data_IF_685940512329
#
_entry.id   IF_685940512329
#
_cell.length_a   1.000
_cell.length_b   1.000
_cell.length_c   1.000
_cell.angle_alpha   90.00
_cell.angle_beta   90.00
_cell.angle_gamma   90.00
#
_symmetry.space_group_name_H-M   'P 1'
#
loop_
_entity.id
_entity.type
_entity.pdbx_description
1 polymer ?
#
# COMPACT_ATOMS: atom_id res chain seq x y z
N UNK A 1 17.11 -2.26 -21.45
CA UNK A 1 18.77 -2.27 -20.69
C UNK A 1 18.61 -0.55 -20.96
N UNK A 2 19.58 -0.33 -22.07
CA UNK A 2 20.01 0.64 -22.02
C UNK A 2 19.40 2.20 -21.21
N UNK A 3 18.61 2.71 -21.29
CA UNK A 3 18.00 3.60 -20.32
C UNK A 3 17.82 3.41 -18.77
N UNK A 4 17.81 2.25 -18.76
CA UNK A 4 18.14 2.08 -16.84
C UNK A 4 19.38 2.13 -16.00
N UNK A 5 20.73 1.36 -17.13
CA UNK A 5 21.92 2.31 -16.95
C UNK A 5 22.22 3.59 -16.77
N UNK A 6 21.94 4.07 -18.22
CA UNK A 6 22.08 5.56 -17.95
C UNK A 6 21.74 6.51 -16.94
N UNK A 7 20.13 6.21 -16.69
CA UNK A 7 19.23 6.65 -15.34
C UNK A 7 20.28 6.18 -13.91
N UNK A 8 20.52 4.87 -13.85
CA UNK A 8 21.18 4.79 -12.73
C UNK A 8 22.62 5.34 -12.44
N UNK A 9 23.13 5.23 -13.44
CA UNK A 9 24.78 5.67 -13.23
C UNK A 9 24.68 7.07 -12.94
N UNK A 10 23.97 7.85 -13.95
CA UNK A 10 23.74 9.40 -13.79
C UNK A 10 23.18 9.57 -12.25
N UNK A 11 22.55 9.10 -11.65
CA UNK A 11 22.16 9.36 -10.62
C UNK A 11 22.82 9.10 -9.53
N UNK A 12 23.97 8.04 -9.67
CA UNK A 12 24.79 7.73 -8.94
C UNK A 12 25.70 8.84 -8.84
N UNK A 13 26.70 9.25 -10.23
CA UNK A 13 27.27 9.96 -10.21
C UNK A 13 26.36 11.34 -9.68
N UNK A 14 25.43 11.84 -9.37
CA UNK A 14 24.72 13.00 -9.02
C UNK A 14 24.61 12.99 -7.67
N UNK A 15 24.81 11.98 -7.26
CA UNK A 15 24.67 12.22 -5.65
C UNK A 15 25.44 11.34 -4.52
N UNK A 16 26.62 11.26 -5.34
CA UNK A 16 27.81 11.06 -4.23
C UNK A 16 28.40 11.85 -3.31
N UNK A 17 28.99 11.84 -2.15
CA UNK A 17 29.22 12.22 -1.26
C UNK A 17 30.13 13.64 -1.48
N UNK A 18 31.27 12.95 -2.81
CA UNK A 18 32.35 14.32 -2.95
C UNK A 18 31.94 15.23 -3.63
N UNK A 19 31.01 15.57 -4.21
CA UNK A 19 30.16 16.62 -4.90
C UNK A 19 29.93 17.90 -4.58
N UNK A 20 30.61 18.20 -3.45
CA UNK A 20 30.04 19.69 -2.58
C UNK A 20 30.29 20.93 -3.77
N UNK A 21 30.10 20.58 -4.98
CA UNK A 21 29.76 21.62 -5.73
C UNK A 21 28.10 21.78 -6.53
N UNK A 22 27.58 20.54 -5.56
CA UNK A 22 26.18 20.59 -6.11
C UNK A 22 25.00 20.42 -4.94
N UNK A 23 25.40 20.73 -3.74
CA UNK A 23 24.41 20.63 -2.73
C UNK A 23 23.34 21.95 -2.87
N UNK A 24 23.84 22.74 -3.20
CA UNK A 24 23.07 23.75 -3.94
C UNK A 24 21.82 23.67 -4.34
N UNK A 25 22.01 22.49 -5.54
CA UNK A 25 20.81 22.42 -6.44
C UNK A 25 20.45 20.87 -6.38
N UNK A 26 20.88 20.31 -4.74
CA UNK A 26 20.49 18.55 -4.85
C UNK A 26 18.84 18.15 -4.63
N UNK A 27 18.02 18.91 -4.05
CA UNK A 27 16.56 19.32 -4.47
C UNK A 27 16.47 19.03 -6.13
N UNK A 28 16.62 19.87 -6.19
CA UNK A 28 16.46 20.00 -8.30
C UNK A 28 16.72 18.40 -8.61
N UNK A 29 18.13 17.99 -8.51
CA UNK A 29 18.15 16.47 -8.74
C UNK A 29 17.47 15.71 -8.28
N UNK A 30 17.07 15.42 -7.12
CA UNK A 30 16.30 14.71 -6.67
C UNK A 30 15.11 14.83 -8.06
N UNK A 31 14.37 15.92 -7.45
CA UNK A 31 13.02 16.20 -8.16
C UNK A 31 12.69 15.92 -9.07
N UNK A 32 14.47 16.08 -10.23
CA UNK A 32 14.57 15.78 -11.77
C UNK A 32 14.25 14.57 -12.26
N UNK A 33 14.89 13.35 -10.89
CA UNK A 33 14.75 11.99 -11.02
C UNK A 33 13.25 11.45 -10.41
N UNK A 34 12.82 12.11 -9.31
CA UNK A 34 11.95 11.35 -8.61
C UNK A 34 10.65 11.88 -9.65
N UNK A 35 10.42 13.01 -9.52
CA UNK A 35 9.07 13.69 -10.19
C UNK A 35 8.86 13.59 -11.74
N UNK A 36 9.82 13.96 -12.57
CA UNK A 36 10.39 14.23 -13.90
C UNK A 36 10.49 12.82 -14.82
N UNK A 37 11.57 11.95 -14.25
CA UNK A 37 11.98 11.15 -14.47
C UNK A 37 11.03 9.48 -14.17
N UNK A 38 11.08 9.45 -13.30
CA UNK A 38 10.44 7.87 -12.53
C UNK A 38 8.98 7.85 -12.05
N UNK A 39 7.94 9.26 -11.86
CA UNK A 39 6.80 9.26 -11.99
C UNK A 39 6.01 9.46 -13.46
N UNK A 40 6.58 9.96 -13.95
CA UNK A 40 6.67 10.07 -15.45
C UNK A 40 6.59 8.35 -16.43
N UNK A 41 7.92 7.79 -16.26
CA UNK A 41 8.30 6.49 -16.71
C UNK A 41 7.34 5.46 -15.59
N UNK A 42 6.23 5.94 -14.96
CA UNK A 42 6.18 4.93 -13.59
C UNK A 42 5.03 3.36 -14.15
N UNK A 43 5.37 2.31 -13.98
CA UNK A 43 5.04 0.88 -14.38
C UNK A 43 3.81 1.13 -14.94
N UNK A 44 2.22 1.90 -14.99
CA UNK A 44 0.98 2.03 -15.56
C UNK A 44 1.40 2.99 -16.85
N UNK A 45 1.91 3.75 -16.74
CA UNK A 45 2.22 4.27 -18.30
C UNK A 45 3.58 3.62 -18.79
N UNK A 46 4.13 3.04 -18.64
CA UNK A 46 5.65 2.60 -19.11
C UNK A 46 5.45 0.97 -18.88
N UNK A 47 4.68 -0.39 -18.98
CA UNK A 47 4.71 -1.57 -18.50
C UNK A 47 5.78 -2.11 -18.46
N UNK A 48 6.16 -2.21 -19.86
CA UNK A 48 7.94 -2.83 -20.34
C UNK A 48 9.07 -2.58 -19.34
N UNK A 49 8.78 -1.16 -19.34
CA UNK A 49 9.94 -0.51 -18.74
C UNK A 49 9.70 -0.75 -16.81
N UNK A 50 9.00 -1.57 -16.42
CA UNK A 50 8.56 -1.94 -14.66
C UNK A 50 9.40 -2.58 -14.07
N UNK A 51 9.89 -3.79 -14.23
CA UNK A 51 11.12 -4.07 -13.95
C UNK A 51 12.14 -3.19 -13.35
N UNK A 52 13.34 -2.58 -14.70
CA UNK A 52 13.65 -1.58 -14.39
C UNK A 52 13.56 -0.22 -13.70
N UNK A 53 12.29 0.00 -13.70
CA UNK A 53 11.72 0.64 -12.54
C UNK A 53 11.68 0.37 -11.50
N UNK A 54 11.59 -0.43 -11.28
CA UNK A 54 11.84 -1.27 -9.63
C UNK A 54 12.50 -1.30 -9.00
N UNK A 55 14.10 -2.10 -9.85
CA UNK A 55 15.63 -1.96 -9.71
C UNK A 55 15.97 -0.61 -9.41
N UNK A 56 15.56 0.31 -10.29
CA UNK A 56 15.67 1.69 -9.82
C UNK A 56 15.22 2.34 -8.23
N UNK A 57 14.07 1.92 -8.21
CA UNK A 57 13.57 2.53 -6.90
C UNK A 57 13.46 1.56 -5.75
N UNK A 58 14.06 0.31 -6.09
CA UNK A 58 14.77 -0.36 -5.15
C UNK A 58 16.21 -0.38 -4.82
N UNK A 59 16.90 0.39 -5.84
CA UNK A 59 18.20 0.26 -5.60
C UNK A 59 18.83 1.12 -4.38
N UNK A 60 19.78 0.27 -3.71
CA UNK A 60 20.95 0.94 -2.17
C UNK A 60 20.76 2.35 -2.12
N UNK A 61 21.50 2.97 -3.46
CA UNK A 61 22.27 4.15 -3.48
C UNK A 61 20.80 5.02 -3.63
N UNK A 62 19.77 4.80 -4.32
CA UNK A 62 18.71 5.63 -4.45
C UNK A 62 17.62 5.48 -3.14
N UNK A 63 17.70 4.73 -2.31
CA UNK A 63 17.11 4.89 -1.08
C UNK A 63 18.48 5.61 0.15
N UNK A 64 19.56 5.21 -0.43
CA UNK A 64 20.10 5.93 0.66
C UNK A 64 20.33 7.40 0.69
N UNK A 65 20.35 8.06 -0.68
CA UNK A 65 20.30 9.59 -1.10
C UNK A 65 18.70 10.24 -1.16
N UNK A 66 17.44 9.24 -1.02
CA UNK A 66 15.88 10.17 -0.78
C UNK A 66 16.03 10.11 0.88
N UNK A 67 16.34 8.89 1.66
CA UNK A 67 15.72 8.83 3.10
C UNK A 67 16.88 8.39 4.01
N UNK A 68 18.05 8.19 3.69
CA UNK A 68 18.93 8.47 4.46
C UNK A 68 19.31 9.81 5.43
N UNK A 69 19.96 9.63 6.30
CA UNK A 69 20.51 10.75 7.56
C UNK A 69 21.96 11.40 7.33
N UNK A 70 22.58 10.88 6.37
CA UNK A 70 23.43 11.24 6.10
C UNK A 70 24.66 11.43 3.87
N UNK A 71 25.64 11.84 4.24
CA UNK A 71 25.60 12.78 2.59
C UNK A 71 24.61 13.47 1.90
N UNK A 72 24.77 12.86 0.60
CA UNK A 72 24.03 13.82 -0.45
C UNK A 72 22.17 13.86 0.41
N UNK A 73 21.96 13.07 1.63
CA UNK A 73 20.56 13.40 1.96
C UNK A 73 20.28 14.32 3.16
N UNK A 74 21.76 14.63 3.54
CA UNK A 74 21.19 15.75 4.59
C UNK A 74 21.61 17.10 4.23
N UNK A 75 21.55 17.39 2.88
CA UNK A 75 21.62 18.73 1.47
C UNK A 75 20.00 19.09 1.66
N UNK A 76 19.27 18.36 1.99
CA UNK A 76 17.83 18.49 1.77
C UNK A 76 16.49 17.85 2.67
N UNK A 77 15.68 18.68 2.28
CA UNK A 77 14.14 18.27 3.31
C UNK A 77 13.62 17.00 2.97
N UNK A 78 13.78 16.39 4.41
CA UNK A 78 13.42 14.65 4.73
C UNK A 78 11.76 14.54 4.32
N UNK A 79 11.10 15.56 4.54
CA UNK A 79 9.89 15.40 4.56
C UNK A 79 9.56 15.51 3.27
N UNK A 80 9.86 16.31 2.25
CA UNK A 80 9.84 16.10 0.77
C UNK A 80 10.82 14.63 -0.03
N UNK A 81 11.52 14.65 0.50
CA UNK A 81 12.11 13.04 -0.24
C UNK A 81 11.08 12.16 -0.09
N UNK A 82 11.14 11.80 1.39
CA UNK A 82 9.92 10.85 1.96
C UNK A 82 8.57 10.65 1.14
N UNK A 83 7.73 12.12 1.43
CA UNK A 83 6.91 12.12 0.64
C UNK A 83 6.73 11.55 -1.24
N UNK A 84 8.09 12.25 -1.58
CA UNK A 84 8.41 11.87 -3.40
C UNK A 84 8.87 10.39 -3.28
N UNK A 85 9.13 9.81 -2.04
CA UNK A 85 9.21 7.99 -2.62
C UNK A 85 8.64 7.34 -1.97
N UNK A 86 7.62 7.37 -1.10
CA UNK A 86 6.17 6.92 -0.99
C UNK A 86 5.22 7.15 -2.17
N UNK A 87 5.44 8.02 -2.97
CA UNK A 87 4.50 8.40 -3.91
C UNK A 87 5.11 7.73 -5.49
N UNK A 88 6.34 7.54 -5.34
CA UNK A 88 6.85 6.42 -5.94
C UNK A 88 6.20 4.66 -5.77
N UNK A 89 6.77 4.45 -4.44
CA UNK A 89 5.73 3.29 -3.63
C UNK A 89 4.59 3.18 -4.07
N UNK A 90 3.53 4.44 -3.73
CA UNK A 90 1.95 3.98 -4.50
C UNK A 90 1.70 3.87 -5.22
N UNK A 91 2.05 5.04 -6.61
CA UNK A 91 2.43 4.38 -7.64
C UNK A 91 2.67 3.42 -8.52
N UNK A 92 3.78 2.71 -7.71
CA UNK A 92 3.83 1.44 -7.71
C UNK A 92 2.80 0.06 -7.40
N UNK A 93 2.20 0.12 -6.19
CA UNK A 93 1.66 -0.51 -5.21
C UNK A 93 -0.18 -0.33 -6.30
N UNK A 94 -0.33 1.21 -6.80
CA UNK A 94 -1.41 1.16 -7.93
C UNK A 94 -1.57 0.43 -9.09
N UNK A 95 -0.28 -0.23 -9.81
CA UNK A 95 0.46 -1.04 -10.45
C UNK A 95 0.05 -2.63 -10.31
N UNK A 96 0.03 -2.66 -8.84
CA UNK A 96 -0.11 -3.93 -8.68
C UNK A 96 -1.27 -4.28 -8.25
N UNK A 97 -2.09 -3.47 -7.87
CA UNK A 97 -3.09 -3.46 -7.24
C UNK A 97 -4.30 -4.35 -7.86
N UNK A 98 -4.16 -4.09 -9.19
CA UNK A 98 -4.95 -5.07 -10.06
C UNK A 98 -4.91 -6.25 -10.31
N UNK A 99 -3.72 -6.85 -10.60
CA UNK A 99 -3.27 -8.00 -10.63
C UNK A 99 -3.42 -8.71 -9.16
N UNK A 100 -3.10 -7.79 -7.91
CA UNK A 100 -3.43 -8.48 -6.75
C UNK A 100 -5.09 -8.94 -5.84
N UNK A 101 -5.30 -8.36 -6.68
CA UNK A 101 -7.52 -8.20 -6.55
C UNK A 101 -7.81 -9.19 -7.11
N UNK A 102 -7.43 -9.83 -8.53
CA UNK A 102 -7.79 -10.74 -9.50
C UNK A 102 -7.12 -12.35 -9.52
N UNK A 103 -6.74 -13.16 -7.76
CA UNK A 103 -5.63 -13.22 -7.63
C UNK A 103 -6.51 -15.21 -7.48
N UNK A 104 -6.32 -15.93 -8.52
CA UNK A 104 -6.26 -17.44 -8.36
C UNK A 104 -4.50 -17.66 -8.23
N UNK A 105 -3.85 -17.33 -7.18
CA UNK A 105 -2.58 -17.48 -6.81
C UNK A 105 -2.39 -18.86 -7.42
N UNK A 106 -1.03 -19.17 -8.57
CA UNK A 106 -0.43 -21.05 -8.57
C UNK A 106 0.00 -21.27 -6.73
N UNK A 107 -0.05 -22.33 -6.51
CA UNK A 107 0.51 -22.92 -5.72
C UNK A 107 1.42 -22.51 -5.13
N UNK A 108 2.44 -22.15 -6.33
CA UNK A 108 4.28 -21.70 -6.15
C UNK A 108 4.13 -20.61 -5.49
N UNK A 109 3.25 -19.56 -6.16
CA UNK A 109 3.17 -18.16 -5.40
C UNK A 109 2.86 -18.27 -3.94
N UNK A 110 1.55 -19.11 -3.81
CA UNK A 110 1.37 -19.27 -2.12
C UNK A 110 2.08 -19.72 -1.22
N UNK A 111 3.15 -20.63 -1.51
CA UNK A 111 4.40 -21.29 -0.90
C UNK A 111 5.48 -20.33 -0.99
N UNK A 112 5.61 -19.60 -2.01
CA UNK A 112 6.91 -18.52 -1.93
C UNK A 112 6.10 -17.20 -1.38
N UNK A 113 5.20 -16.38 -1.10
CA UNK A 113 4.36 -15.76 -0.70
C UNK A 113 4.31 -16.11 1.45
N UNK A 114 4.72 -17.22 1.73
CA UNK A 114 4.33 -18.09 2.73
C UNK A 114 6.43 -17.72 3.22
N UNK A 115 6.80 -18.75 1.98
CA UNK A 115 8.69 -18.81 2.58
C UNK A 115 9.33 -17.53 2.86
N UNK A 116 8.91 -17.02 1.84
CA UNK A 116 9.81 -15.20 2.34
C UNK A 116 9.40 -14.77 3.36
N UNK A 117 8.10 -15.05 3.78
CA UNK A 117 7.80 -14.88 5.51
C UNK A 117 8.31 -15.51 6.44
N UNK A 118 8.42 -16.64 6.04
CA UNK A 118 9.09 -17.86 7.31
C UNK A 118 10.44 -17.51 7.30
N UNK A 119 11.04 -17.21 5.95
CA UNK A 119 12.64 -16.51 6.45
C UNK A 119 13.24 -15.59 7.51
N UNK A 120 11.97 -15.10 8.01
CA UNK A 120 11.99 -14.19 9.52
C UNK A 120 11.70 -14.97 10.42
N UNK A 121 11.55 -16.16 10.66
CA UNK A 121 10.96 -17.07 11.86
C UNK A 121 12.47 -17.90 11.22
N UNK A 122 12.91 -18.34 10.38
CA UNK A 122 14.39 -19.45 10.19
C UNK A 122 15.33 -18.59 10.39
N UNK A 123 15.34 -17.75 10.41
CA UNK A 123 16.83 -16.63 10.07
C UNK A 123 17.87 -17.18 11.43
N UNK A 124 18.06 -18.49 11.56
CA UNK A 124 18.61 -19.06 12.89
C UNK A 124 19.16 -20.45 12.23
N UNK A 125 18.92 -20.91 11.47
CA UNK A 125 19.70 -22.21 10.52
C UNK A 125 19.48 -21.93 9.28
N UNK A 126 20.61 -22.69 8.46
CA UNK A 126 21.18 -21.78 6.87
C UNK A 126 21.03 -22.86 6.02
N UNK A 127 21.30 -22.87 4.88
CA UNK A 127 21.03 -23.38 3.55
C UNK A 127 19.37 -23.29 3.43
N UNK A 128 18.71 -23.67 1.63
CA UNK A 128 19.57 -24.07 0.84
C UNK A 128 19.08 -23.81 -1.05
N UNK A 129 19.59 -24.49 -1.60
CA UNK A 129 19.76 -23.63 -3.08
C UNK A 129 18.45 -23.67 -4.13
N UNK A 130 18.50 -23.50 -5.52
CA UNK A 130 17.87 -23.26 -6.59
C UNK A 130 17.23 -24.45 -6.66
N UNK A 131 15.93 -24.36 -7.34
CA UNK A 131 15.02 -24.99 -8.41
C UNK A 131 14.37 -24.43 -9.73
N UNK A 132 14.19 -25.10 -10.94
CA UNK A 132 13.81 -24.66 -11.79
C UNK A 132 12.39 -25.51 -12.62
N UNK A 133 11.51 -24.79 -13.14
CA UNK A 133 10.48 -25.46 -13.41
C UNK A 133 10.11 -25.01 -15.07
N UNK A 134 8.97 -25.83 -15.25
CA UNK A 134 8.67 -25.08 -17.11
C UNK A 134 7.36 -25.20 -16.92
N UNK A 135 7.04 -24.18 -18.45
CA UNK A 135 5.43 -23.90 -18.61
C UNK A 135 4.57 -24.76 -19.80
N UNK A 136 3.43 -24.27 -19.67
CA UNK A 136 2.10 -24.78 -20.59
C UNK A 136 1.09 -23.68 -20.30
N UNK A 137 0.25 -24.32 -21.42
CA UNK A 137 -1.20 -23.97 -22.14
C UNK A 137 -1.26 -22.48 -22.46
N UNK A 138 -2.52 -22.44 -23.15
CA UNK A 138 -2.79 -21.54 -24.36
C UNK A 138 -4.43 -20.85 -24.49
N UNK A 139 -4.77 -19.53 -24.76
CA UNK A 139 -4.79 -18.45 -26.12
C UNK A 139 -6.89 -18.36 -25.89
N UNK A 140 -7.16 -17.93 -26.84
CA UNK A 140 -8.60 -17.32 -27.42
C UNK A 140 -9.02 -15.91 -27.01
N UNK A 141 -10.11 -15.19 -27.30
CA UNK A 141 -10.62 -15.28 -28.53
C UNK A 141 -11.00 -13.92 -29.36
N UNK A 142 -11.72 -13.91 -30.36
CA UNK A 142 -11.41 -12.28 -31.25
C UNK A 142 -13.25 -11.74 -31.05
N UNK A 143 -13.68 -10.64 -31.64
CA UNK A 143 -13.65 -10.19 -32.91
C UNK A 143 -14.91 -9.13 -33.14
N UNK A 144 -14.95 -8.18 -33.76
CA UNK A 144 -14.26 -7.21 -34.65
C UNK A 144 -14.49 -6.51 -35.90
N UNK A 145 -14.03 -4.98 -35.34
CA UNK A 145 -14.12 -3.87 -36.12
C UNK A 145 -12.58 -3.92 -37.05
N UNK A 146 -11.71 -5.37 -36.61
CA UNK A 146 -10.40 -5.02 -36.51
C UNK A 146 -9.31 -5.68 -38.01
N UNK A 147 -10.57 -5.52 -39.08
CA UNK A 147 -9.64 -6.70 -40.58
C UNK A 147 -8.91 -5.75 -40.98
N UNK A 148 -8.91 -4.39 -40.85
CA UNK A 148 -7.45 -3.82 -41.26
C UNK A 148 -6.03 -4.10 -40.60
N UNK A 149 -6.16 -3.86 -39.00
CA UNK A 149 -5.61 -3.81 -38.31
C UNK A 149 -5.18 -5.40 -38.10
N UNK A 150 -6.01 -6.39 -38.10
CA UNK A 150 -5.46 -7.93 -38.03
C UNK A 150 -4.42 -8.15 -39.44
N UNK A 151 -5.38 -7.50 -40.47
CA UNK A 151 -4.08 -7.56 -41.70
C UNK A 151 -2.86 -7.43 -41.67
N UNK A 152 -2.48 -6.00 -41.11
CA UNK A 152 -0.95 -5.39 -40.77
C UNK A 152 -0.72 -5.60 -39.37
N UNK A 153 -1.27 -6.32 -38.50
CA UNK A 153 -0.75 -6.79 -37.17
C UNK A 153 -0.57 -8.24 -37.31
N UNK A 154 -1.11 -9.36 -38.25
CA UNK A 154 -0.38 -10.14 -39.31
C UNK A 154 0.48 -10.25 -39.68
N UNK A 155 0.76 -9.30 -40.63
CA UNK A 155 2.03 -9.24 -41.46
C UNK A 155 3.11 -9.10 -40.33
N UNK A 156 3.04 -7.76 -39.11
CA UNK A 156 3.74 -7.43 -38.16
C UNK A 156 4.00 -8.61 -36.92
N UNK A 157 3.05 -9.30 -37.01
CA UNK A 157 3.20 -10.44 -36.21
C UNK A 157 4.38 -11.77 -36.58
N UNK A 158 3.79 -11.91 -38.01
CA UNK A 158 4.82 -12.96 -39.26
C UNK A 158 6.34 -12.09 -39.27
N UNK A 159 6.39 -11.13 -39.50
CA UNK A 159 7.90 -10.41 -39.13
C UNK A 159 8.38 -10.49 -38.01
N UNK A 160 7.59 -9.88 -36.91
CA UNK A 160 7.86 -10.79 -35.40
C UNK A 160 8.43 -11.88 -35.27
N UNK A 161 7.77 -12.87 -35.69
CA UNK A 161 8.45 -14.30 -35.81
C UNK A 161 9.29 -14.77 -35.92
N UNK A 162 9.44 -14.26 -37.60
CA UNK A 162 10.68 -15.07 -38.58
C UNK A 162 11.49 -13.76 -38.88
N UNK A 163 11.18 -12.58 -38.30
CA UNK A 163 12.40 -11.48 -38.94
C UNK A 163 12.73 -10.69 -37.64
N UNK A 164 12.18 -10.42 -36.50
CA UNK A 164 12.18 -9.94 -35.53
C UNK A 164 13.54 -8.55 -34.99
N UNK A 165 14.74 -9.20 -36.07
CA UNK A 165 15.52 -8.34 -35.94
C UNK A 165 15.35 -6.82 -36.86
N UNK A 166 14.70 -7.00 -37.93
CA UNK A 166 14.07 -5.84 -38.92
C UNK A 166 13.37 -5.18 -38.35
N UNK A 167 12.96 -5.31 -37.13
CA UNK A 167 11.58 -4.27 -36.59
C UNK A 167 12.62 -3.74 -35.03
N UNK A 168 13.56 -4.80 -34.72
CA UNK A 168 14.54 -4.03 -33.94
C UNK A 168 15.17 -2.51 -34.55
N UNK A 169 15.90 -2.87 -36.03
CA UNK A 169 16.53 -1.94 -36.44
C UNK A 169 16.08 -1.20 -36.87
N UNK A 170 14.30 -0.95 -37.62
CA UNK A 170 13.67 -0.15 -38.28
C UNK A 170 12.39 0.55 -37.62
N UNK A 171 12.23 0.29 -36.24
CA UNK A 171 11.17 0.25 -35.33
C UNK A 171 10.71 1.99 -35.15
N UNK A 172 11.85 2.76 -35.27
CA UNK A 172 11.27 4.38 -35.36
C UNK A 172 10.79 4.59 -36.97
N UNK A 173 10.77 4.06 -37.81
CA UNK A 173 10.26 4.56 -39.29
C UNK A 173 9.33 4.03 -39.49
N UNK A 174 8.93 2.59 -38.45
CA UNK A 174 7.49 1.68 -38.72
C UNK A 174 6.94 2.32 -37.67
N UNK A 175 6.88 3.31 -36.54
CA UNK A 175 6.64 3.87 -35.55
C UNK A 175 5.87 5.15 -36.03
N UNK A 176 6.69 5.97 -36.73
CA UNK A 176 6.49 6.99 -36.84
C UNK A 176 5.00 6.68 -38.04
N UNK A 177 4.98 5.85 -39.13
CA UNK A 177 4.54 5.66 -40.14
C UNK A 177 2.77 5.31 -39.76
N UNK A 178 3.09 4.54 -38.42
CA UNK A 178 1.58 4.04 -37.97
C UNK A 178 1.17 5.25 -37.28
N UNK A 179 -0.32 5.50 -37.38
CA UNK A 179 -0.77 6.69 -36.95
C UNK A 179 -0.69 6.20 -35.33
N UNK A 180 -0.62 7.53 -34.46
CA UNK A 180 -0.29 7.50 -33.12
C UNK A 180 -1.85 6.86 -32.06
N UNK A 181 -3.01 6.54 -33.14
CA UNK A 181 -4.31 5.94 -32.37
C UNK A 181 -3.61 4.48 -32.26
N UNK A 182 -3.25 4.05 -33.43
CA UNK A 182 -3.03 2.85 -34.03
C UNK A 182 -2.03 2.19 -32.44
N UNK A 183 -2.09 2.11 -31.02
CA UNK A 183 -1.22 1.92 -29.87
C UNK A 183 -1.10 0.19 -30.17
N UNK A 184 -2.01 -0.42 -30.52
CA UNK A 184 -1.53 -2.17 -30.76
C UNK A 184 -0.52 -2.17 -31.26
N UNK A 185 -0.63 -1.57 -32.71
CA UNK A 185 0.46 -1.92 -33.74
C UNK A 185 1.82 -1.11 -33.57
N UNK A 186 1.96 0.12 -33.06
CA UNK A 186 3.22 0.69 -32.19
C UNK A 186 3.48 0.14 -31.27
N UNK A 187 2.77 -0.87 -30.34
CA UNK A 187 3.18 -1.67 -29.21
C UNK A 187 4.10 -3.09 -29.63
N UNK A 188 3.25 -3.65 -30.59
CA UNK A 188 3.64 -4.65 -31.27
C UNK A 188 5.52 -4.26 -31.87
N UNK A 189 5.30 -3.18 -32.56
CA UNK A 189 6.86 -2.79 -33.44
C UNK A 189 7.61 -2.91 -32.11
N UNK A 190 7.35 -2.20 -31.24
CA UNK A 190 7.99 -1.84 -29.58
C UNK A 190 8.42 -3.18 -29.03
N UNK A 191 7.75 -4.05 -29.28
CA UNK A 191 7.89 -5.32 -28.84
C UNK A 191 8.57 -6.56 -29.43
N UNK A 192 9.49 -6.17 -30.39
CA UNK A 192 10.18 -6.88 -30.99
C UNK A 192 11.80 -6.91 -30.09
N UNK A 193 12.11 -8.23 -30.16
CA UNK A 193 13.82 -8.57 -29.35
C UNK A 193 14.07 -9.56 -30.06
N UNK A 194 15.77 -9.27 -30.72
CA UNK A 194 16.70 -10.35 -31.58
C UNK A 194 16.52 -11.92 -30.81
N UNK A 195 16.07 -12.88 -31.54
CA UNK A 195 15.97 -14.12 -30.81
C UNK A 195 16.55 -14.67 -30.07
N UNK A 196 18.08 -14.33 -29.64
CA UNK A 196 19.02 -14.76 -29.01
C UNK A 196 17.91 -14.21 -27.40
N UNK A 197 17.59 -13.33 -27.14
CA UNK A 197 17.23 -12.61 -26.20
C UNK A 197 15.89 -12.98 -25.65
N UNK A 198 15.73 -14.54 -24.50
CA UNK A 198 14.93 -14.79 -23.84
C UNK A 198 14.42 -13.64 -23.08
N UNK A 199 13.29 -13.51 -23.27
CA UNK A 199 11.97 -12.82 -22.54
C UNK A 199 12.13 -13.59 -21.44
N UNK A 200 11.62 -12.88 -20.21
CA UNK A 200 10.36 -13.87 -19.20
C UNK A 200 9.06 -13.61 -19.72
N UNK A 201 8.82 -14.84 -19.13
CA UNK A 201 7.24 -15.44 -19.46
C UNK A 201 6.08 -14.17 -18.60
N UNK A 202 5.12 -13.36 -19.72
CA UNK A 202 4.41 -12.37 -18.96
C UNK A 202 3.80 -12.69 -17.49
N UNK A 203 3.81 -14.07 -17.34
CA UNK A 203 3.39 -14.67 -16.21
C UNK A 203 3.82 -14.74 -14.53
N UNK A 204 5.50 -15.02 -15.11
CA UNK A 204 6.77 -14.40 -14.57
C UNK A 204 7.30 -13.83 -14.18
N UNK A 205 7.08 -12.73 -15.07
CA UNK A 205 7.22 -10.89 -15.31
C UNK A 205 6.26 -10.59 -13.87
N UNK A 206 5.13 -10.59 -13.81
CA UNK A 206 4.52 -10.61 -13.13
C UNK A 206 4.31 -10.75 -11.72
N UNK A 207 4.86 -12.34 -11.55
CA UNK A 207 5.46 -13.13 -10.39
C UNK A 207 6.98 -12.27 -10.03
N UNK A 208 7.58 -12.25 -10.63
CA UNK A 208 9.18 -11.56 -10.46
C UNK A 208 8.96 -10.03 -10.09
N UNK A 209 8.23 -9.46 -10.63
CA UNK A 209 7.92 -7.90 -10.34
C UNK A 209 7.44 -7.92 -8.82
N UNK A 210 6.38 -8.71 -8.34
CA UNK A 210 5.78 -8.93 -7.50
C UNK A 210 6.24 -9.22 -6.40
N UNK A 211 7.45 -10.04 -6.65
CA UNK A 211 8.45 -10.63 -5.53
C UNK A 211 9.68 -9.44 -5.25
N UNK A 212 10.11 -8.63 -5.92
CA UNK A 212 10.61 -8.08 -5.74
C UNK A 212 10.26 -6.68 -5.39
N UNK A 213 9.14 -6.53 -5.42
CA UNK A 213 8.04 -5.27 -4.31
C UNK A 213 8.27 -5.95 -3.26
N UNK A 214 8.08 -7.15 -2.68
CA UNK A 214 8.39 -7.48 -1.09
C UNK A 214 9.61 -7.27 -1.13
N UNK A 215 10.43 -7.45 -1.80
CA UNK A 215 12.25 -7.61 -1.50
C UNK A 215 11.91 -5.81 -1.06
N UNK A 216 11.78 -4.83 -1.69
CA UNK A 216 11.94 -3.45 -1.15
C UNK A 216 11.31 -3.03 -0.17
N UNK A 217 9.87 -3.44 0.00
CA UNK A 217 9.16 -3.18 1.01
C UNK A 217 9.99 -3.56 2.21
N UNK A 218 11.12 -4.92 2.04
CA UNK A 218 10.98 -5.90 3.41
C UNK A 218 12.40 -4.39 3.83
N UNK A 219 13.33 -3.91 2.88
CA UNK A 219 14.46 -3.29 2.86
C UNK A 219 13.63 -2.26 3.52
N UNK A 220 12.94 -1.19 3.42
CA UNK A 220 12.42 0.18 3.83
C UNK A 220 11.60 -0.37 5.39
N UNK A 221 11.02 -1.85 5.65
CA UNK A 221 10.58 -1.97 6.88
C UNK A 221 12.17 -2.47 7.58
N UNK A 222 13.23 -2.67 7.14
CA UNK A 222 14.22 -3.26 8.02
C UNK A 222 14.92 -1.64 8.34
N UNK A 223 14.94 -0.84 7.09
CA UNK A 223 15.96 0.12 7.17
C UNK A 223 15.67 1.76 7.21
N UNK A 224 14.57 1.74 7.14
CA UNK A 224 13.60 3.09 7.28
C UNK A 224 12.06 2.78 7.66
N UNK A 225 11.70 1.95 8.81
CA UNK A 225 10.35 1.76 9.51
C UNK A 225 9.77 2.72 9.70
N UNK A 226 10.49 3.89 10.15
CA UNK A 226 9.42 5.68 10.40
C UNK A 226 8.45 5.76 9.08
N UNK A 227 9.13 5.54 7.71
CA UNK A 227 8.65 6.21 6.77
C UNK A 227 7.12 5.08 6.64
N UNK A 228 7.11 3.84 7.12
CA UNK A 228 6.17 2.98 6.72
C UNK A 228 4.92 3.18 7.89
N UNK A 229 5.42 3.62 9.16
CA UNK A 229 4.60 4.20 10.36
C UNK A 229 3.73 5.91 10.01
N UNK A 230 4.64 6.85 9.50
CA UNK A 230 3.75 8.21 9.15
C UNK A 230 2.94 8.05 7.78
N UNK A 231 3.65 7.58 6.35
CA UNK A 231 2.35 7.23 5.44
C UNK A 231 1.61 5.79 5.28
N UNK A 232 2.12 5.31 6.36
CA UNK A 232 0.84 3.79 6.64
C UNK A 232 -0.31 3.92 5.85
N UNK A 233 -0.89 5.14 5.93
CA UNK A 233 -2.58 5.54 5.87
C UNK A 233 -2.51 5.06 4.00
N UNK A 234 -2.01 5.75 3.57
CA UNK A 234 -2.27 5.89 2.37
C UNK A 234 -0.93 4.53 1.12
N UNK A 235 -0.48 4.05 1.69
CA UNK A 235 0.24 2.99 1.89
C UNK A 235 -1.12 1.77 1.81
N UNK A 236 -1.74 1.40 2.97
CA UNK A 236 -2.70 0.47 3.01
C UNK A 236 -3.97 0.89 2.25
N UNK A 237 -4.65 2.33 2.12
CA UNK A 237 -5.61 2.73 1.64
C UNK A 237 -5.27 1.85 -0.44
N UNK A 238 -3.95 1.87 -0.42
CA UNK A 238 -3.88 1.06 -2.06
C UNK A 238 -3.68 -0.09 -2.32
N UNK A 239 -3.20 -0.33 -0.97
CA UNK A 239 -3.27 -2.28 -1.02
C UNK A 239 -4.48 -2.64 -1.25
N UNK A 240 -4.91 -3.52 -2.08
CA UNK A 240 -6.09 -4.84 -1.73
C UNK A 240 -6.32 -5.06 -0.48
N UNK A 241 -7.46 -5.69 0.04
CA UNK A 241 -7.70 -5.31 0.82
C UNK A 241 -7.56 -7.45 1.18
N UNK A 242 -7.83 -8.14 0.35
CA UNK A 242 -7.54 -9.36 0.29
C UNK A 242 -5.74 -8.97 0.78
N UNK A 243 -4.77 -8.39 0.23
CA UNK A 243 -3.56 -8.87 0.22
C UNK A 243 -3.18 -8.23 2.00
N UNK A 244 -3.64 -9.53 2.73
CA UNK A 244 -3.21 -9.02 4.24
C UNK A 244 -1.84 -9.56 4.79
N UNK A 245 -1.25 -10.12 4.37
CA UNK A 245 0.10 -10.06 4.45
C UNK A 245 1.15 -8.95 4.05
N UNK A 246 0.73 -8.42 2.85
CA UNK A 246 1.53 -6.78 2.76
C UNK A 246 0.90 -5.85 3.48
N UNK A 247 -0.47 -5.74 3.68
CA UNK A 247 -0.87 -4.99 4.50
C UNK A 247 -0.51 -5.43 5.98
N UNK A 248 -0.05 -6.37 6.58
CA UNK A 248 0.51 -6.52 7.58
C UNK A 248 1.98 -5.99 7.84
N UNK A 249 3.15 -6.15 6.66
CA UNK A 249 4.05 -5.76 6.69
C UNK A 249 4.53 -4.41 7.04
N UNK A 250 3.38 -3.66 5.93
CA UNK A 250 3.11 -1.91 6.69
C UNK A 250 2.91 -1.72 7.79
N UNK A 251 1.46 -2.36 8.44
CA UNK A 251 1.21 -1.91 9.25
C UNK A 251 2.08 -2.53 10.85
N UNK A 252 3.25 -3.50 10.56
CA UNK A 252 3.80 -3.95 12.01
C UNK A 252 5.25 -3.15 12.02
N UNK A 253 5.49 -1.78 11.31
CA UNK A 253 6.20 -0.94 11.12
C UNK A 253 6.20 -0.25 12.41
N UNK A 254 7.37 0.20 13.06
CA UNK A 254 7.59 0.96 14.62
C UNK A 254 8.89 1.48 14.60
N UNK A 255 8.78 2.83 15.32
CA UNK A 255 9.96 3.67 15.16
C UNK A 255 10.83 2.83 15.66
N UNK A 256 12.54 2.53 15.33
CA UNK A 256 13.47 1.62 15.85
C UNK A 256 14.11 2.14 17.29
N UNK A 257 13.74 3.19 17.84
CA UNK A 257 14.10 3.90 19.29
C UNK A 257 12.79 3.33 20.12
N UNK A 258 11.81 2.47 19.85
CA UNK A 258 10.98 2.68 20.53
C UNK A 258 11.28 0.96 21.41
N UNK A 259 11.06 0.17 22.27
CA UNK A 259 11.22 -0.90 22.72
C UNK A 259 10.07 -1.38 23.07
N UNK A 260 9.54 -2.47 22.57
CA UNK A 260 8.01 -3.39 22.82
C UNK A 260 7.34 -4.28 23.49
N UNK A 261 7.40 -3.97 24.85
CA UNK A 261 7.08 -4.78 25.70
C UNK A 261 6.50 -6.55 25.37
N UNK A 262 6.50 -6.97 25.74
CA UNK A 262 6.28 -8.11 25.27
C UNK A 262 5.02 -8.91 25.72
N UNK A 263 4.35 -8.88 24.67
CA UNK A 263 2.52 -8.98 25.08
C UNK A 263 2.52 -10.65 25.54
N UNK A 264 2.70 -10.97 25.89
CA UNK A 264 2.89 -12.42 26.76
C UNK A 264 2.88 -12.22 28.16
N UNK A 265 3.38 -10.95 28.35
CA UNK A 265 4.59 -10.72 30.27
C UNK A 265 3.33 -9.76 30.51
N UNK A 266 2.42 -8.86 30.11
CA UNK A 266 1.55 -8.25 30.21
C UNK A 266 0.65 -8.38 30.96
N UNK A 267 -0.27 -7.69 31.97
CA UNK A 267 -1.69 -8.40 32.20
C UNK A 267 -2.24 -6.64 31.79
N UNK A 268 -3.72 -6.58 31.72
CA UNK A 268 -4.72 -5.72 31.05
C UNK A 268 -4.47 -4.17 31.43
N UNK A 269 -3.83 -4.16 32.90
CA UNK A 269 -3.95 -2.51 33.50
C UNK A 269 -2.49 -2.63 33.40
N UNK A 270 -1.36 -3.28 33.02
CA UNK A 270 -0.65 -2.67 32.62
C UNK A 270 0.08 -1.74 31.42
N UNK A 271 -0.71 -2.16 30.51
CA UNK A 271 -0.95 -1.82 28.86
C UNK A 271 -1.33 0.21 29.85
N UNK A 272 -2.44 0.21 30.37
CA UNK A 272 -2.95 1.83 30.78
C UNK A 272 -1.66 2.31 31.46
N UNK A 273 -0.69 1.76 31.34
CA UNK A 273 0.51 1.89 32.59
C UNK A 273 1.13 2.69 31.14
N UNK A 274 1.41 2.29 30.04
CA UNK A 274 2.63 2.34 29.30
C UNK A 274 2.33 3.61 28.99
N UNK A 275 3.51 4.63 28.85
CA UNK A 275 3.47 6.26 28.82
C UNK A 275 2.93 6.27 26.87
N UNK A 276 3.78 5.81 26.21
CA UNK A 276 3.16 5.42 24.68
C UNK A 276 2.14 5.43 24.10
N UNK A 277 1.22 4.81 24.68
CA UNK A 277 0.30 4.83 24.87
C UNK A 277 -1.12 6.40 24.98
N UNK A 278 -0.06 7.51 25.63
CA UNK A 278 -0.73 8.95 25.56
C UNK A 278 -0.22 9.54 24.66
N UNK A 279 0.72 9.25 23.63
CA UNK A 279 1.58 9.71 22.48
C UNK A 279 0.64 9.79 21.29
N UNK A 280 0.18 10.39 21.00
CA UNK A 280 -0.24 10.46 19.40
C UNK A 280 0.84 10.25 17.83
N UNK A 281 0.73 8.87 17.04
CA UNK A 281 1.61 8.92 16.31
C UNK A 281 2.00 10.19 14.84
N UNK A 282 3.01 10.34 14.23
CA UNK A 282 3.15 11.36 13.53
C UNK A 282 2.47 10.61 12.55
N UNK A 283 2.19 11.51 11.83
CA UNK A 283 0.86 11.19 10.43
C UNK A 283 1.18 12.34 9.27
N UNK A 284 1.30 12.18 7.96
CA UNK A 284 1.36 12.94 7.15
C UNK A 284 0.27 13.19 6.36
N UNK A 285 -0.95 13.66 6.86
CA UNK A 285 -2.21 13.73 6.38
C UNK A 285 -2.83 14.61 5.81
N UNK A 286 -3.45 14.84 5.07
CA UNK A 286 -4.33 16.35 5.01
C UNK A 286 -6.12 15.68 4.81
N UNK A 287 -6.43 15.61 5.97
CA UNK A 287 -8.07 14.64 5.95
C UNK A 287 -9.20 15.24 4.61
N UNK A 288 -8.76 16.95 4.59
CA UNK A 288 -9.85 17.76 4.36
C UNK A 288 -9.39 17.37 2.44
N UNK A 289 -8.26 16.77 2.08
CA UNK A 289 -8.52 16.69 0.73
C UNK A 289 -8.91 15.02 0.71
N UNK A 290 -9.09 13.92 1.43
CA UNK A 290 -9.51 12.82 1.23
C UNK A 290 -11.12 13.05 1.53
N UNK A 291 -11.61 13.56 2.74
CA UNK A 291 -13.42 13.31 3.03
C UNK A 291 -13.75 14.59 2.32
N UNK A 292 -15.09 14.12 1.43
CA UNK A 292 -15.58 15.43 0.80
C UNK A 292 -16.26 16.37 1.81
N UNK A 293 -16.22 17.79 1.64
CA UNK A 293 -17.24 18.37 2.85
C UNK A 293 -18.28 18.33 2.87
N UNK A 294 -19.27 17.57 1.97
CA UNK A 294 -20.35 17.28 2.23
C UNK A 294 -20.66 15.99 3.12
N UNK A 295 -20.00 15.00 3.36
CA UNK A 295 -19.42 14.56 4.63
C UNK A 295 -18.76 15.16 5.64
N UNK A 296 -17.98 15.68 5.56
CA UNK A 296 -16.97 16.32 6.97
C UNK A 296 -17.76 17.30 7.49
N UNK A 297 -18.35 18.42 7.14
CA UNK A 297 -18.89 19.79 7.27
C UNK A 297 -20.26 18.91 8.64
N UNK A 298 -20.65 18.31 8.01
CA UNK A 298 -21.97 17.70 8.73
C UNK A 298 -21.59 16.91 10.11
N UNK A 299 -20.44 15.86 10.07
CA UNK A 299 -19.75 15.28 11.05
C UNK A 299 -19.03 16.14 12.05
N UNK A 300 -18.74 17.28 11.73
CA UNK A 300 -17.86 18.12 12.32
C UNK A 300 -18.75 18.93 13.20
N UNK A 301 -19.72 19.32 12.44
CA UNK A 301 -21.48 20.27 13.27
C UNK A 301 -21.44 18.72 14.42
N UNK A 302 -22.06 17.44 13.82
CA UNK A 302 -22.65 15.95 14.56
C UNK A 302 -21.31 15.95 16.04
N UNK A 303 -20.51 16.15 15.81
CA UNK A 303 -18.99 15.43 16.59
C UNK A 303 -19.23 16.84 17.59
N UNK A 304 -19.62 18.12 17.43
CA UNK A 304 -19.53 18.86 18.31
C UNK A 304 -20.62 19.51 19.02
N UNK A 305 -22.02 19.02 18.32
CA UNK A 305 -23.44 19.09 18.87
C UNK A 305 -23.98 18.43 19.65
N UNK A 306 -23.31 17.01 19.12
CA UNK A 306 -24.09 15.68 18.70
C UNK A 306 -26.18 15.65 19.05
N UNK A 307 -26.57 17.04 18.50
CA UNK A 307 -27.89 17.47 18.36
C UNK A 307 -28.28 17.23 16.87
N UNK A 308 -27.84 16.07 15.72
CA UNK A 308 -28.37 16.09 14.11
C UNK A 308 -28.17 14.94 14.13
N UNK A 309 -29.63 14.05 15.12
CA UNK A 309 -29.84 12.47 15.19
C UNK A 309 -30.03 11.94 13.72
N UNK A 310 -30.31 12.36 12.91
CA UNK A 310 -30.71 12.16 10.99
C UNK A 310 -29.66 12.23 10.49
N UNK A 311 -27.99 13.02 10.93
CA UNK A 311 -27.27 12.85 10.18
C UNK A 311 -26.46 11.17 10.51
N UNK A 312 -26.73 10.53 11.11
CA UNK A 312 -26.31 9.21 11.60
C UNK A 312 -27.17 8.35 10.61
N UNK A 313 -28.85 8.10 10.30
CA UNK A 313 -29.44 7.30 9.63
C UNK A 313 -29.05 8.01 7.94
N UNK A 314 -28.50 9.34 7.55
CA UNK A 314 -28.04 9.56 6.50
C UNK A 314 -27.01 8.83 6.01
N UNK A 315 -26.15 8.89 7.37
CA UNK A 315 -24.21 8.35 7.15
C UNK A 315 -24.22 7.11 6.01
N UNK A 316 -24.65 6.14 6.74
CA UNK A 316 -24.43 5.28 5.52
C UNK A 316 -24.48 5.25 4.14
N UNK A 317 -25.58 6.06 3.89
CA UNK A 317 -26.29 6.88 2.58
C UNK A 317 -24.97 7.30 1.77
N UNK A 318 -24.55 8.34 2.41
CA UNK A 318 -23.86 9.16 2.17
C UNK A 318 -21.90 8.33 1.52
N UNK A 319 -21.79 7.17 2.40
CA UNK A 319 -20.45 6.63 2.18
C UNK A 319 -20.79 5.14 0.82
N UNK A 320 -21.86 5.55 0.41
CA UNK A 320 -22.16 4.37 -0.58
C UNK A 320 -21.85 4.81 -1.85
N UNK A 321 -21.59 4.02 -2.78
CA UNK A 321 -20.81 4.41 -4.33
C UNK A 321 -22.17 3.89 -5.39
N UNK A 322 -22.15 2.79 -5.28
CA UNK A 322 -23.20 1.65 -5.73
C UNK A 322 -23.52 0.56 -4.92
N UNK A 323 -24.96 -0.17 -5.67
CA UNK A 323 -25.00 -1.39 -5.42
C UNK A 323 -24.43 -2.90 -5.67
N UNK A 324 -23.36 -2.96 -6.27
CA UNK A 324 -22.39 -3.54 -6.79
C UNK A 324 -21.74 -4.33 -5.96
N UNK A 325 -21.52 -5.83 -5.59
CA UNK A 325 -20.96 -6.57 -4.45
C UNK A 325 -19.41 -6.38 -4.46
N UNK A 326 -18.81 -5.91 -3.38
CA UNK A 326 -17.33 -5.58 -3.70
C UNK A 326 -17.12 -4.14 -3.96
N UNK A 327 -17.97 -3.14 -4.36
CA UNK A 327 -17.99 -2.14 -4.88
C UNK A 327 -18.95 -1.08 -4.20
N UNK A 328 -19.58 -1.36 -2.91
CA UNK A 328 -20.66 -0.71 -2.30
C UNK A 328 -20.46 0.48 -2.10
N UNK A 329 -19.21 0.80 -1.01
CA UNK A 329 -19.20 1.55 -0.33
C UNK A 329 -17.78 2.24 -0.84
N UNK A 330 -17.48 3.16 -0.27
CA UNK A 330 -16.21 3.79 -0.74
C UNK A 330 -15.12 3.79 0.66
N UNK A 331 -14.30 2.71 0.10
CA UNK A 331 -13.40 2.16 1.21
C UNK A 331 -12.27 3.37 1.67
N UNK A 332 -11.86 3.92 0.70
CA UNK A 332 -10.95 5.42 0.82
C UNK A 332 -11.61 6.79 1.46
N UNK A 333 -12.86 6.71 1.78
CA UNK A 333 -13.77 7.85 2.64
C UNK A 333 -13.93 7.56 4.13
N UNK A 334 -14.39 5.90 4.42
CA UNK A 334 -14.39 5.02 5.19
C UNK A 334 -12.87 4.82 6.13
N UNK A 335 -12.24 4.43 5.21
CA UNK A 335 -10.79 4.41 6.16
C UNK A 335 -10.76 5.74 6.49
N UNK A 336 -10.34 6.98 6.48
CA UNK A 336 -10.63 8.08 6.28
C UNK A 336 -10.96 8.91 7.11
N UNK A 337 -12.44 8.51 7.62
CA UNK A 337 -13.53 8.98 8.53
C UNK A 337 -13.36 8.26 9.65
N UNK A 338 -13.29 7.08 9.54
CA UNK A 338 -12.77 6.18 10.55
C UNK A 338 -11.49 6.61 11.46
N UNK A 339 -10.58 6.84 10.95
CA UNK A 339 -9.30 7.34 11.59
C UNK A 339 -9.67 9.12 11.68
N UNK A 340 -10.41 10.04 11.39
CA UNK A 340 -10.49 11.66 11.11
C UNK A 340 -11.17 11.56 12.54
N UNK A 341 -12.36 10.63 12.94
CA UNK A 341 -13.65 10.21 14.49
C UNK A 341 -12.67 10.24 15.42
N UNK A 342 -11.61 9.35 15.63
CA UNK A 342 -10.95 9.06 16.52
C UNK A 342 -9.89 10.14 16.62
N UNK A 343 -9.11 10.57 15.93
CA UNK A 343 -8.30 11.73 15.89
C UNK A 343 -9.08 12.94 16.65
N UNK A 344 -10.21 13.32 16.33
CA UNK A 344 -11.08 14.28 16.96
C UNK A 344 -11.64 13.70 18.31
N UNK A 345 -11.51 12.64 18.64
CA UNK A 345 -12.10 11.92 20.08
C UNK A 345 -10.78 12.18 21.15
N UNK A 346 -9.39 11.64 20.32
CA UNK A 346 -8.56 11.58 21.62
C UNK A 346 -8.25 13.39 21.77
N UNK A 347 -8.48 13.96 20.37
CA UNK A 347 -8.07 15.77 21.22
C UNK A 347 -8.98 16.23 21.91
N UNK A 348 -10.01 15.42 21.65
CA UNK A 348 -10.92 15.92 22.95
C UNK A 348 -11.28 15.77 24.32
N UNK A 349 -10.62 14.40 24.39
CA UNK A 349 -9.87 13.99 25.65
C UNK A 349 -9.19 14.35 26.27
N UNK A 350 -7.99 14.91 25.13
CA UNK A 350 -6.58 15.89 26.04
C UNK A 350 -6.93 17.32 26.43
N UNK A 351 -8.01 17.81 25.32
CA UNK A 351 -8.55 19.19 25.76
C UNK A 351 -9.27 18.78 27.34
N UNK A 352 -9.64 17.79 27.78
CA UNK A 352 -10.65 17.59 28.54
C UNK A 352 -9.52 17.08 30.05
N UNK A 353 -8.28 16.74 29.37
CA UNK A 353 -7.66 16.25 30.40
C UNK A 353 -7.87 14.44 30.63
N UNK A 354 -8.01 14.08 30.32
CA UNK A 354 -8.98 12.61 30.49
C UNK A 354 -8.43 11.77 29.99
N UNK A 355 -7.57 10.51 30.67
CA UNK A 355 -7.05 9.37 30.14
C UNK A 355 -8.44 8.63 28.86
N UNK A 356 -7.67 8.21 27.80
CA UNK A 356 -8.38 7.11 27.36
C UNK A 356 -8.81 5.69 28.04
N UNK A 357 -9.75 5.45 27.79
CA UNK A 357 -10.58 4.17 28.51
C UNK A 357 -11.68 3.72 27.81
N UNK A 358 -12.29 2.53 27.69
CA UNK A 358 -13.32 2.17 27.71
C UNK A 358 -14.78 3.10 28.35
N UNK A 359 -14.11 3.40 29.43
CA UNK A 359 -15.57 4.31 30.39
C UNK A 359 -15.02 5.92 29.86
N UNK A 360 -13.99 6.13 29.34
CA UNK A 360 -14.19 7.48 28.48
C UNK A 360 -14.61 7.82 27.36
N UNK A 361 -14.30 6.82 26.70
CA UNK A 361 -15.20 7.10 25.53
C UNK A 361 -16.72 6.30 25.10
N UNK A 362 -17.34 5.61 26.14
CA UNK A 362 -18.45 5.37 25.94
C UNK A 362 -19.46 6.34 26.07
N UNK A 363 -20.68 6.50 25.82
CA UNK A 363 -21.76 7.92 25.21
C UNK A 363 -21.03 9.04 25.04
N UNK A 364 -20.47 9.08 23.97
CA UNK A 364 -19.48 10.17 23.44
C UNK A 364 -20.10 10.01 22.04
N UNK A 365 -20.24 11.46 21.61
CA UNK A 365 -20.70 12.03 19.41
C UNK A 365 -19.78 10.75 18.75
N UNK A 366 -18.79 10.41 18.88
CA UNK A 366 -17.55 9.99 18.41
C UNK A 366 -17.89 8.40 18.62
N UNK A 367 -18.34 8.03 19.30
CA UNK A 367 -18.64 6.40 19.72
C UNK A 367 -20.05 6.35 19.32
N UNK A 368 -21.15 7.40 19.10
CA UNK A 368 -22.54 7.02 18.58
C UNK A 368 -22.36 6.53 17.32
N UNK A 369 -21.53 7.39 16.16
CA UNK A 369 -21.01 7.03 14.67
C UNK A 369 -20.26 5.68 14.91
N UNK A 370 -19.53 5.07 15.18
CA UNK A 370 -19.15 3.78 15.18
C UNK A 370 -20.29 2.78 15.32
N UNK A 371 -20.98 2.64 16.75
CA UNK A 371 -22.08 2.10 17.29
C UNK A 371 -23.15 2.07 16.20
N UNK A 372 -23.58 3.30 15.66
CA UNK A 372 -24.68 3.15 14.45
C UNK A 372 -23.88 2.79 13.11
N UNK A 373 -22.82 3.10 12.95
CA UNK A 373 -22.17 2.53 11.30
C UNK A 373 -22.03 0.96 11.37
N UNK A 374 -21.80 0.39 12.95
CA UNK A 374 -21.86 -1.33 13.14
C UNK A 374 -22.91 -1.93 12.81
N UNK A 375 -24.13 -1.35 13.08
CA UNK A 375 -25.43 -1.62 13.22
C UNK A 375 -25.89 -1.50 11.91
N UNK A 376 -26.24 0.01 11.49
CA UNK A 376 -26.92 -0.29 9.69
C UNK A 376 -26.01 -0.46 8.67
N UNK A 377 -24.52 -0.70 9.05
CA UNK A 377 -23.63 -1.15 7.10
C UNK A 377 -24.80 -3.04 7.32
N UNK A 378 -24.88 -2.98 5.98
CA UNK A 378 -24.48 -4.33 5.84
C UNK A 378 -23.16 -5.24 5.87
N UNK A 379 -23.06 -6.47 5.30
CA UNK A 379 -22.15 -7.13 6.16
C UNK A 379 -20.48 -6.79 5.18
N UNK A 380 -20.80 -6.08 3.88
CA UNK A 380 -19.52 -5.59 3.20
C UNK A 380 -19.13 -4.23 4.10
N UNK A 381 -20.35 -3.40 4.21
CA UNK A 381 -20.00 -1.87 4.78
C UNK A 381 -19.16 -2.48 6.36
N UNK A 382 -19.96 -3.37 7.06
CA UNK A 382 -19.24 -3.78 8.42
C UNK A 382 -18.15 -4.39 8.33
N UNK A 383 -17.64 -5.43 7.51
CA UNK A 383 -16.50 -5.41 7.06
C UNK A 383 -15.39 -4.38 6.80
N UNK A 384 -15.51 -3.80 5.84
CA UNK A 384 -14.70 -2.36 5.91
C UNK A 384 -14.64 -1.41 6.69
N UNK A 385 -15.44 -1.14 7.71
CA UNK A 385 -15.55 -0.55 9.14
C UNK A 385 -14.58 -1.44 10.24
N UNK A 386 -14.89 -2.45 10.06
CA UNK A 386 -13.87 -3.18 11.08
C UNK A 386 -12.99 -3.28 10.88
N UNK A 387 -12.03 -2.85 9.48
CA UNK A 387 -11.11 -3.25 8.49
C UNK A 387 -9.84 -2.22 8.82
N UNK A 388 -11.19 -0.49 8.45
CA UNK A 388 -10.72 0.64 8.86
C UNK A 388 -10.11 1.02 10.30
N UNK A 389 -10.93 0.19 11.42
CA UNK A 389 -10.70 0.57 12.99
C UNK A 389 -9.10 -0.10 12.84
N UNK A 390 -9.23 -1.56 12.57
CA UNK A 390 -8.04 -2.30 12.79
C UNK A 390 -6.42 -1.88 12.00
N UNK A 391 -6.75 -0.98 10.57
CA UNK A 391 -5.48 -0.43 10.28
C UNK A 391 -4.81 0.53 11.91
N UNK A 392 -5.37 0.90 12.63
CA UNK A 392 -5.12 1.97 13.87
C UNK A 392 -4.33 1.02 14.85
N UNK A 393 -4.34 -0.10 14.70
CA UNK A 393 -3.80 -1.32 16.02
C UNK A 393 -2.56 -1.95 15.46
N UNK A 394 -1.62 -0.82 15.89
CA UNK A 394 -0.69 -0.92 14.88
C UNK A 394 0.87 -0.98 16.60
N UNK A 395 1.29 -0.33 16.22
CA UNK A 395 2.53 -0.09 18.05
C UNK A 395 1.92 0.74 18.93
N UNK A 396 2.28 0.58 20.03
CA UNK A 396 1.90 1.34 21.44
C UNK A 396 1.84 3.03 21.06
N UNK A 397 0.89 3.54 20.74
CA UNK A 397 0.24 4.84 20.91
C UNK A 397 -0.83 5.38 20.98
N UNK A 398 -1.23 6.68 20.90
CA UNK A 398 -3.06 7.17 21.50
C UNK A 398 -3.87 6.08 20.50
N UNK A 399 -3.75 6.10 19.35
CA UNK A 399 -4.45 6.04 18.31
C UNK A 399 -5.24 4.01 18.37
N UNK A 400 -3.87 3.45 18.48
CA UNK A 400 -3.51 1.97 18.69
C UNK A 400 -4.95 1.77 20.50
N UNK A 401 -3.55 2.75 21.17
CA UNK A 401 -4.91 2.61 22.63
C UNK A 401 -6.64 2.87 22.38
N UNK A 402 -6.71 4.17 21.60
CA UNK A 402 -8.41 4.45 21.61
C UNK A 402 -9.03 3.09 20.66
N UNK A 403 -8.68 2.98 19.43
CA UNK A 403 -8.81 2.07 18.09
C UNK A 403 -9.94 0.67 19.46
N UNK A 404 -8.18 0.52 20.11
CA UNK A 404 -8.64 -0.59 21.13
C UNK A 404 -9.70 -0.91 21.58
N UNK A 405 -9.70 0.42 22.44
CA UNK A 405 -11.00 0.36 23.19
C UNK A 405 -12.12 0.64 22.73
N UNK A 406 -12.28 0.95 21.42
CA UNK A 406 -13.58 1.00 20.40
C UNK A 406 -14.06 -0.39 19.94
N UNK A 407 -12.71 -1.09 19.58
CA UNK A 407 -12.71 -2.28 19.17
C UNK A 407 -13.58 -3.35 20.23
N UNK A 408 -12.92 -3.33 20.91
CA UNK A 408 -13.27 -3.81 22.84
C UNK A 408 -14.95 -3.04 22.88
N UNK A 409 -14.51 -2.30 22.97
CA UNK A 409 -16.82 -1.47 23.04
C UNK A 409 -17.87 -1.81 22.19
N UNK A 410 -17.10 -2.13 20.77
CA UNK A 410 -17.96 -2.65 19.58
C UNK A 410 -18.22 -3.94 19.88
N UNK A 411 -17.44 -4.97 20.55
CA UNK A 411 -17.58 -6.35 20.63
C UNK A 411 -18.69 -6.45 21.69
N UNK A 412 -18.40 -5.82 23.13
CA UNK A 412 -19.17 -5.96 24.48
C UNK A 412 -20.11 -5.69 24.21
N UNK A 413 -20.91 -5.06 23.46
CA UNK A 413 -22.30 -4.29 23.33
C UNK A 413 -22.97 -4.33 21.67
N UNK A 414 -22.29 -5.92 21.23
CA UNK A 414 -22.87 -6.51 20.16
C UNK A 414 -23.94 -7.55 20.32
N UNK A 415 -24.63 -7.55 20.52
CA UNK A 415 -26.52 -8.57 20.18
C UNK A 415 -26.35 -9.28 19.34
N UNK A 416 -25.80 -9.21 17.78
CA UNK A 416 -25.78 -9.51 16.51
C UNK A 416 -24.91 -10.46 16.40
N UNK A 417 -24.89 -12.05 16.21
CA UNK A 417 -23.87 -13.16 15.64
C UNK A 417 -23.17 -12.76 14.63
N UNK A 418 -23.51 -12.07 13.57
CA UNK A 418 -22.89 -11.91 12.52
C UNK A 418 -22.06 -10.24 12.68
N UNK A 419 -21.99 -9.85 13.59
CA UNK A 419 -21.23 -9.05 14.55
C UNK A 419 -19.83 -9.42 14.98
N UNK A 420 -20.50 -11.00 15.86
CA UNK A 420 -19.54 -11.50 17.09
C UNK A 420 -18.69 -12.75 15.85
N UNK A 421 -18.86 -12.74 14.55
CA UNK A 421 -18.46 -14.13 13.66
C UNK A 421 -17.52 -13.21 12.99
N UNK A 422 -17.78 -11.31 12.36
CA UNK A 422 -16.97 -10.82 12.15
C UNK A 422 -16.02 -10.39 13.11
N UNK A 423 -15.86 -10.15 14.03
CA UNK A 423 -14.76 -10.39 15.20
C UNK A 423 -14.22 -11.75 15.18
N UNK A 424 -14.36 -12.69 15.31
CA UNK A 424 -14.16 -14.16 15.22
C UNK A 424 -12.99 -14.43 13.84
N UNK A 425 -13.55 -14.07 12.66
CA UNK A 425 -13.00 -14.10 11.97
C UNK A 425 -11.57 -12.96 11.48
N UNK A 426 -12.27 -11.87 12.19
CA UNK A 426 -10.96 -10.82 12.38
C UNK A 426 -9.70 -11.60 13.65
N UNK A 427 -10.24 -11.72 14.40
CA UNK A 427 -9.62 -12.70 15.46
C UNK A 427 -8.57 -14.08 14.63
N UNK A 428 -8.64 -14.99 14.14
CA UNK A 428 -8.61 -15.74 13.27
C UNK A 428 -7.58 -14.76 12.24
N UNK A 429 -8.17 -13.54 12.00
CA UNK A 429 -7.27 -13.47 10.78
C UNK A 429 -5.81 -12.72 11.90
N UNK A 430 -6.01 -12.02 12.77
CA UNK A 430 -5.02 -11.59 13.84
C UNK A 430 -3.76 -12.31 14.45
N UNK A 431 -4.78 -13.83 14.95
CA UNK A 431 -3.47 -15.02 15.30
C UNK A 431 -2.56 -15.52 13.93
N UNK A 432 -3.00 -15.15 12.49
CA UNK A 432 -2.45 -15.23 11.35
C UNK A 432 -1.17 -14.63 10.73
N UNK A 433 -1.15 -13.34 11.73
CA UNK A 433 -0.50 -12.38 11.68
C UNK A 433 1.32 -12.31 11.86
N UNK A 434 1.40 -13.26 12.87
CA UNK A 434 2.71 -13.45 13.38
C UNK A 434 4.06 -12.09 13.95
N UNK A 435 3.47 -11.01 13.61
CA UNK A 435 4.58 -10.04 13.74
C UNK A 435 4.13 -9.51 14.95
N UNK A 436 5.22 -9.03 15.79
CA UNK A 436 4.93 -8.22 17.59
C UNK A 436 3.87 -7.64 17.35
N UNK A 437 3.57 -6.23 17.01
CA UNK A 437 2.84 -5.37 16.90
C UNK A 437 1.56 -5.86 16.83
N UNK A 438 0.70 -6.28 16.00
CA UNK A 438 -0.33 -7.22 16.39
C UNK A 438 -0.93 -8.10 17.29
N UNK A 439 0.13 -8.89 17.39
CA UNK A 439 0.22 -9.65 18.81
C UNK A 439 -0.14 -8.91 20.62
N UNK A 440 -0.21 -7.42 19.96
CA UNK A 440 -0.53 -6.68 21.07
C UNK A 440 -2.14 -6.32 20.85
N UNK A 441 -2.40 -6.52 19.54
CA UNK A 441 -3.95 -6.77 19.45
C UNK A 441 -4.50 -7.68 19.70
N UNK A 442 -3.88 -8.73 19.87
CA UNK A 442 -4.32 -10.44 20.48
C UNK A 442 -4.91 -10.17 21.97
N UNK A 443 -4.22 -9.32 22.63
CA UNK A 443 -4.20 -8.97 24.15
C UNK A 443 -5.06 -8.21 24.33
N UNK A 444 -5.54 -7.26 23.54
CA UNK A 444 -7.12 -6.54 23.73
C UNK A 444 -8.13 -7.40 23.43
N UNK A 445 -7.98 -8.94 22.99
CA UNK A 445 -9.05 -9.49 22.99
C UNK A 445 -9.33 -10.87 23.66
N UNK A 446 -8.04 -10.89 24.38
CA UNK A 446 -8.77 -11.60 26.09
C UNK A 446 -9.28 -11.23 26.79
#
# INVERSE_FOLDING_TARGET
MPYHRILITLFIELTTPDGSNLESIAWSIIEAFGQNALFLLQPRRCPAFAYAWLDFVGHRAVIGALLGGNGFAENVDPMKTSAMYTQLLICHLKFLAPFLRNIHLPKSIAVLYKGTLSLKIYKSTGLIDEVKMSAFVLNRFCSSQIFFEITLLRVLLVILHDFPELLCEYHYVIIDTIPPNCVQLRNLVLSAYPRNMRLPDPFALNFKVCCDSFRVLLVILHDFPELLCEYHYVIIDTIPPNCVQLRNLVLSAYPRNMRLPDPFALNFKQVDSIPEMAIEPKSNLNMASIIPDSIRLPLDAYLRTRSAVDFLSALPGMLQISDNPGSKYNSTVMNAMVLYVGMKAIESLHERRQRISICTIAHTAFMDIFQNLAVQLCTEGRYLLFNAIANQLRYPNAHTHYFSCVFLFLFLNSDHDAIQVNFYNFRKTIDRKGTPNLRLARFFTQ
#
